data_IF_304484032923
#
_entry.id   IF_304484032923
#
_cell.length_a   1.000
_cell.length_b   1.000
_cell.length_c   1.000
_cell.angle_alpha   90.00
_cell.angle_beta   90.00
_cell.angle_gamma   90.00
#
_symmetry.space_group_name_H-M   'P 1'
#
loop_
_entity.id
_entity.type
_entity.pdbx_description
1 polymer ?
#
# COMPACT_ATOMS: atom_id res chain seq x y z
N UNK A 1 14.98 10.24 21.31
CA UNK A 1 14.02 11.18 20.18
C UNK A 1 13.84 10.19 19.36
N UNK A 2 12.23 10.75 18.99
CA UNK A 2 11.21 9.93 18.40
C UNK A 2 11.45 9.96 16.48
N UNK A 3 10.60 9.15 15.81
CA UNK A 3 10.92 9.12 14.46
C UNK A 3 9.94 10.15 14.30
N UNK A 4 9.70 11.09 12.98
CA UNK A 4 8.99 12.20 12.43
C UNK A 4 7.51 11.41 12.24
N UNK A 5 6.79 11.94 12.42
CA UNK A 5 5.42 11.55 12.22
C UNK A 5 4.49 12.63 11.55
N UNK A 6 3.69 11.85 10.37
CA UNK A 6 2.58 12.91 10.01
C UNK A 6 1.40 13.44 10.52
N UNK A 7 1.25 14.66 10.42
CA UNK A 7 0.15 15.51 10.82
C UNK A 7 -1.25 14.96 10.64
N UNK A 8 -1.32 13.77 9.79
CA UNK A 8 -2.72 13.27 9.13
C UNK A 8 -2.58 11.76 9.04
N UNK A 9 -3.63 10.57 9.50
CA UNK A 9 -3.06 9.63 9.59
C UNK A 9 -4.92 8.99 9.37
N UNK A 10 -4.88 8.03 8.32
CA UNK A 10 -6.16 7.76 8.01
C UNK A 10 -5.84 6.10 7.31
N UNK A 11 -7.33 5.39 8.46
CA UNK A 11 -7.34 3.84 7.90
C UNK A 11 -8.03 4.01 6.35
N UNK A 12 -7.91 3.21 5.31
CA UNK A 12 -8.52 3.18 4.35
C UNK A 12 -9.13 1.66 4.78
N UNK A 13 -10.41 1.50 4.54
CA UNK A 13 -11.25 0.33 4.54
C UNK A 13 -11.63 -0.41 3.11
N UNK A 14 -11.68 -1.69 3.40
CA UNK A 14 -12.68 -2.23 2.46
C UNK A 14 -13.75 -1.97 2.13
N UNK A 15 -14.47 -1.84 0.72
CA UNK A 15 -15.65 -1.52 0.18
C UNK A 15 -16.54 -2.37 -0.06
N UNK A 16 -15.93 -3.51 -0.19
CA UNK A 16 -16.75 -4.94 -0.44
C UNK A 16 -16.15 -6.19 0.67
N UNK A 17 -16.73 -7.33 0.50
CA UNK A 17 -16.10 -8.47 0.61
C UNK A 17 -15.64 -9.62 -0.11
N UNK A 18 -14.76 -10.09 0.38
CA UNK A 18 -14.11 -11.34 -0.53
C UNK A 18 -12.83 -11.71 -0.01
N UNK A 19 -11.83 -12.00 -0.63
CA UNK A 19 -10.69 -12.40 -0.38
C UNK A 19 -10.05 -11.17 -1.77
N UNK A 20 -8.94 -10.90 -0.32
CA UNK A 20 -7.45 -9.84 -1.37
C UNK A 20 -6.88 -10.88 -2.30
N UNK A 21 -7.19 -11.23 -3.73
CA UNK A 21 -6.33 -11.64 -4.85
C UNK A 21 -5.44 -10.87 -5.57
N UNK A 22 -5.06 -9.68 -5.25
CA UNK A 22 -4.07 -9.06 -5.38
C UNK A 22 -3.76 -7.18 -4.87
N UNK A 23 -2.30 -7.01 -5.02
CA UNK A 23 -1.94 -5.94 -4.33
C UNK A 23 -0.96 -5.11 -5.30
N UNK A 24 -1.32 -4.03 -6.23
CA UNK A 24 -0.52 -3.63 -6.98
C UNK A 24 0.71 -2.91 -6.52
N UNK A 25 1.60 -2.86 -6.21
CA UNK A 25 3.24 -2.73 -5.56
C UNK A 25 3.39 -1.14 -6.14
N UNK A 26 3.21 -1.15 -7.27
CA UNK A 26 3.48 0.22 -8.52
C UNK A 26 2.90 1.27 -8.44
N UNK A 27 1.51 0.97 -8.28
CA UNK A 27 0.57 1.96 -7.70
C UNK A 27 0.88 2.42 -6.60
N UNK A 28 0.93 1.90 -5.56
CA UNK A 28 1.40 1.91 -4.21
C UNK A 28 2.77 3.08 -4.32
N UNK A 29 3.79 2.49 -5.32
CA UNK A 29 4.87 2.94 -5.15
C UNK A 29 4.70 4.75 -5.44
N UNK A 30 3.73 5.00 -6.50
CA UNK A 30 3.12 6.09 -7.26
C UNK A 30 2.63 6.91 -6.21
N UNK A 31 1.70 6.23 -5.86
CA UNK A 31 0.84 6.85 -4.59
C UNK A 31 2.29 7.35 -3.15
N UNK A 32 2.86 6.55 -2.97
CA UNK A 32 4.05 7.13 -1.79
C UNK A 32 4.63 8.49 -2.47
N UNK A 33 5.19 8.41 -3.97
CA UNK A 33 5.74 9.99 -4.81
C UNK A 33 4.58 10.92 -4.56
N UNK A 34 3.43 10.79 -5.47
CA UNK A 34 2.64 11.91 -4.46
C UNK A 34 2.08 12.35 -3.50
N UNK A 35 2.34 11.96 -2.49
CA UNK A 35 2.42 11.84 -1.10
C UNK A 35 3.59 12.84 -0.61
N UNK A 36 4.65 12.66 -1.78
CA UNK A 36 6.15 13.26 -0.92
C UNK A 36 6.80 12.19 -0.36
N UNK A 37 6.46 10.81 -0.75
CA UNK A 37 7.59 10.20 0.34
C UNK A 37 8.87 9.87 -0.73
N UNK A 38 8.62 10.13 -1.90
CA UNK A 38 9.79 9.93 -3.04
C UNK A 38 9.74 11.23 -4.12
N UNK A 39 11.02 11.11 -5.20
CA UNK A 39 11.47 11.73 -5.97
C UNK A 39 10.71 11.70 -7.37
N UNK A 40 10.37 12.87 -7.82
CA UNK A 40 9.83 12.49 -9.79
C UNK A 40 10.82 13.59 -9.82
N UNK A 41 11.74 14.06 -9.53
CA UNK A 41 12.97 15.03 -10.16
C UNK A 41 13.91 14.76 -9.01
N UNK A 42 15.36 15.00 -9.49
CA UNK A 42 16.65 14.84 -8.70
C UNK A 42 16.57 15.80 -7.34
N UNK A 43 16.46 16.68 -7.57
CA UNK A 43 16.44 17.73 -6.27
C UNK A 43 14.74 17.62 -5.77
N UNK A 44 13.99 16.74 -5.68
CA UNK A 44 12.52 16.88 -4.55
C UNK A 44 13.55 16.53 -3.53
N UNK A 45 12.61 17.36 -2.04
CA UNK A 45 13.18 16.64 -0.83
C UNK A 45 11.76 15.75 -0.71
N UNK A 46 12.25 14.74 -0.20
CA UNK A 46 11.33 13.63 0.47
C UNK A 46 11.23 14.11 1.67
N UNK A 47 9.78 13.55 2.37
CA UNK A 47 8.97 13.58 2.98
C UNK A 47 8.95 12.42 3.93
N UNK A 48 10.13 12.12 5.34
CA UNK A 48 10.13 10.78 5.82
C UNK A 48 8.85 10.75 6.84
N UNK A 49 7.89 11.23 6.74
CA UNK A 49 6.85 11.19 7.66
C UNK A 49 5.90 10.52 6.58
N UNK A 50 5.38 10.15 5.21
CA UNK A 50 4.40 10.30 4.86
C UNK A 50 4.73 8.68 4.14
N UNK A 51 3.74 8.12 3.82
CA UNK A 51 3.84 6.54 3.21
C UNK A 51 2.57 5.98 3.32
N UNK A 52 2.87 4.92 3.52
CA UNK A 52 1.19 3.62 3.64
C UNK A 52 1.95 2.48 4.27
N UNK A 53 0.86 1.69 5.49
CA UNK A 53 1.30 0.85 6.10
C UNK A 53 -0.09 -0.06 5.49
N UNK A 54 0.60 -1.33 5.33
CA UNK A 54 -0.27 -2.29 4.50
C UNK A 54 -1.29 -2.87 6.04
N UNK A 55 -2.24 -3.20 5.87
CA UNK A 55 -3.65 -3.85 6.76
C UNK A 55 -3.36 -5.24 6.33
N UNK A 56 -3.08 -5.81 5.22
CA UNK A 56 -3.98 -7.30 4.44
C UNK A 56 -2.76 -7.88 3.52
N UNK A 57 -2.74 -8.89 3.43
CA UNK A 57 -1.48 -9.58 2.44
C UNK A 57 -2.64 -10.02 1.27
N UNK A 58 -2.10 -10.42 0.27
CA UNK A 58 -2.82 -11.44 -0.59
C UNK A 58 -3.38 -13.15 -0.07
N UNK A 59 -4.77 -13.32 0.02
CA UNK A 59 -5.16 -14.38 1.10
C UNK A 59 -5.94 -13.83 2.32
N UNK A 60 -5.92 -12.68 2.48
CA UNK A 60 -6.70 -12.17 3.46
C UNK A 60 -8.25 -12.00 3.56
N UNK A 61 -8.97 -12.56 4.20
CA UNK A 61 -10.55 -12.27 3.80
C UNK A 61 -10.92 -10.56 4.63
N UNK A 62 -11.61 -10.00 3.94
CA UNK A 62 -12.26 -9.24 4.17
C UNK A 62 -14.06 -8.73 4.09
N UNK A 63 -14.49 -8.06 4.85
CA UNK A 63 -15.47 -7.11 4.25
C UNK A 63 -15.73 -6.02 4.56
N UNK A 64 -16.55 -5.11 4.06
CA UNK A 64 -16.93 -3.83 3.91
C UNK A 64 -16.57 -3.24 5.39
N UNK A 65 -15.76 -2.33 5.30
CA UNK A 65 -15.29 -1.61 6.78
C UNK A 65 -14.22 -2.32 6.74
N UNK A 66 -13.84 -3.01 6.52
CA UNK A 66 -12.24 -3.80 7.50
C UNK A 66 -11.15 -3.38 7.39
N UNK A 67 -10.17 -2.98 8.02
CA UNK A 67 -9.16 -2.26 7.51
C UNK A 67 -8.11 -2.82 6.00
N UNK A 68 -8.15 -2.08 5.31
CA UNK A 68 -6.98 -2.70 4.64
C UNK A 68 -5.62 -1.73 4.84
N UNK A 69 -5.41 -1.02 5.00
CA UNK A 69 -4.18 -0.57 5.37
C UNK A 69 -4.37 0.85 5.95
N UNK A 70 -3.29 2.28 6.14
CA UNK A 70 -3.16 3.37 7.14
C UNK A 70 -2.36 3.83 6.12
N UNK A 71 -3.06 5.39 5.92
CA UNK A 71 -2.24 6.56 5.02
C UNK A 71 -1.52 7.65 5.76
N UNK A 72 -0.19 7.66 5.65
CA UNK A 72 0.25 8.78 6.51
C UNK A 72 0.49 10.03 5.14
N UNK A 73 -0.13 11.39 5.86
CA UNK A 73 -0.03 11.96 4.59
C UNK A 73 0.28 13.48 5.60
N UNK A 74 1.44 14.57 4.46
CA UNK A 74 1.58 15.59 4.89
C UNK A 74 0.14 16.64 5.08
N UNK A 75 -0.59 16.87 3.86
CA UNK A 75 -1.89 17.26 3.38
C UNK A 75 -2.85 16.68 3.66
N UNK A 76 -4.32 17.54 3.36
CA UNK A 76 -5.59 16.70 3.30
C UNK A 76 -5.77 16.41 2.13
N UNK A 77 -5.75 16.94 0.94
CA UNK A 77 -5.60 16.45 -0.27
C UNK A 77 -4.66 15.27 -0.57
N UNK A 78 -3.77 15.25 -0.07
CA UNK A 78 -2.52 13.89 0.04
C UNK A 78 -3.13 12.74 0.39
N UNK A 79 -3.93 12.95 1.91
CA UNK A 79 -4.80 11.88 2.69
C UNK A 79 -5.63 11.56 1.86
N UNK A 80 -6.53 12.37 1.24
CA UNK A 80 -7.28 11.82 0.20
C UNK A 80 -6.97 11.08 -0.95
N UNK A 81 -6.15 11.62 -1.55
CA UNK A 81 -5.80 10.85 -2.89
C UNK A 81 -5.10 9.75 -2.13
N UNK A 82 -4.30 9.67 -1.13
CA UNK A 82 -3.38 8.44 -0.56
C UNK A 82 -4.60 7.28 -0.22
N UNK A 83 -6.08 7.60 -0.10
CA UNK A 83 -6.60 6.54 0.47
C UNK A 83 -7.11 6.02 -0.67
N UNK A 84 -8.04 6.73 -1.74
CA UNK A 84 -8.27 6.26 -2.90
C UNK A 84 -6.87 5.43 -3.40
N UNK A 85 -5.83 5.75 -3.78
CA UNK A 85 -4.46 5.29 -4.38
C UNK A 85 -4.87 3.16 -3.63
N UNK A 86 -4.51 3.56 -2.38
CA UNK A 86 -4.27 2.70 -1.85
C UNK A 86 -5.79 1.18 -1.55
N UNK A 87 -6.86 2.05 -1.78
CA UNK A 87 -7.63 0.97 -2.70
C UNK A 87 -7.79 0.93 -3.73
N UNK A 88 -7.91 1.56 -4.65
CA UNK A 88 -7.25 1.08 -5.93
C UNK A 88 -6.07 0.42 -6.29
N UNK A 89 -4.79 -0.21 -5.35
CA UNK A 89 -4.20 -0.98 -5.55
C UNK A 89 -4.60 -2.15 -5.02
N UNK A 90 -5.60 -2.05 -4.04
CA UNK A 90 -5.84 -3.40 -3.69
C UNK A 90 -6.85 -4.48 -4.20
N UNK A 91 -6.93 -5.42 -4.73
CA UNK A 91 -7.95 -6.14 -5.55
C UNK A 91 -8.14 -7.36 -4.66
N UNK A 92 -9.77 -7.04 -4.36
CA UNK A 92 -10.74 -8.02 -3.84
C UNK A 92 -11.60 -8.62 -4.59
N UNK A 93 -11.47 -9.68 -4.28
CA UNK A 93 -12.49 -11.02 -5.24
C UNK A 93 -13.29 -11.97 -4.37
N UNK A 94 -14.60 -12.36 -5.36
CA UNK A 94 -15.68 -12.77 -4.63
C UNK A 94 -15.35 -14.31 -4.73
N UNK A 95 -14.28 -14.87 -5.26
CA UNK A 95 -14.20 -16.36 -5.76
C UNK A 95 -13.52 -16.67 -4.40
N UNK A 96 -12.32 -18.38 -4.75
CA UNK A 96 -12.00 -18.85 -3.98
C UNK A 96 -10.60 -18.42 -3.50
N UNK A 97 -10.31 -18.51 -2.16
CA UNK A 97 -9.22 -17.93 -1.48
C UNK A 97 -7.95 -18.17 -2.32
N UNK A 98 -7.34 -16.84 -3.01
CA UNK A 98 -6.35 -17.33 -3.47
C UNK A 98 -4.99 -17.68 -3.03
N UNK A 99 -4.27 -18.73 -3.55
CA UNK A 99 -2.27 -19.06 -2.63
C UNK A 99 -1.54 -18.21 -3.48
N UNK A 100 -0.77 -17.24 -2.38
CA UNK A 100 0.23 -16.21 -3.44
C UNK A 100 1.18 -17.63 -3.43
N UNK A 101 2.02 -16.60 -4.61
CA UNK A 101 3.31 -17.65 -4.85
C UNK A 101 4.71 -17.50 -3.90
N UNK A 102 5.34 -18.71 -3.57
CA UNK A 102 6.22 -18.30 -2.47
C UNK A 102 7.07 -17.06 -2.74
N UNK A 103 7.68 -16.28 -1.55
CA UNK A 103 8.23 -15.22 -1.76
C UNK A 103 9.99 -15.55 -2.34
N UNK A 104 10.24 -16.57 -2.21
CA UNK A 104 11.79 -16.78 -3.01
C UNK A 104 11.20 -18.15 -4.07
N UNK A 105 10.71 -18.22 -5.29
CA UNK A 105 10.70 -18.74 -6.47
C UNK A 105 12.16 -19.35 -7.27
N UNK A 106 12.96 -19.01 -6.93
CA UNK A 106 14.25 -20.20 -7.66
C UNK A 106 15.89 -18.81 -6.69
N UNK A 107 16.78 -19.78 -6.36
CA UNK A 107 18.25 -19.45 -6.47
C UNK A 107 19.12 -19.84 -7.81
N UNK A 108 19.20 -18.56 -8.40
CA UNK A 108 20.23 -19.07 -9.70
C UNK A 108 21.29 -18.74 -9.24
N UNK A 109 22.58 -20.24 -9.41
CA UNK A 109 23.80 -19.83 -9.08
C UNK A 109 24.76 -20.21 -10.28
N UNK A 110 25.64 -19.39 -10.82
CA UNK A 110 26.64 -19.58 -11.61
C UNK A 110 27.11 -21.39 -11.79
N UNK A 111 26.79 -21.74 -13.32
CA UNK A 111 27.48 -22.92 -13.37
C UNK A 111 29.23 -22.21 -13.12
N UNK A 112 30.56 -23.16 -12.57
CA UNK A 112 32.04 -23.19 -12.77
C UNK A 112 32.50 -23.19 -14.10
#
# INVERSE_FOLDING_TARGET
MGLPVAPLVKTASADREGWVSGIDPLALGYGVIALGGGRKRQDDVVDPRVGFVMGVEVGTRVAPGDPIGVVHAGTVDGLAAGVRALREAVTISGGDEPVPPPTVLERIRSAD
#
